data_IF_617591553581
#
_entry.id   IF_617591553581
#
_cell.length_a   1.000
_cell.length_b   1.000
_cell.length_c   1.000
_cell.angle_alpha   90.00
_cell.angle_beta   90.00
_cell.angle_gamma   90.00
#
_symmetry.space_group_name_H-M   'P 1'
#
loop_
_entity.id
_entity.type
_entity.pdbx_description
1 polymer ?
#
# COMPACT_ATOMS: atom_id res chain seq x y z
N UNK A 1 -62.36 -6.64 -31.79
CA UNK A 1 -61.61 -7.43 -31.45
C UNK A 1 -60.61 -6.79 -30.27
N UNK A 2 -61.42 -7.07 -29.17
CA UNK A 2 -61.52 -7.85 -28.52
C UNK A 2 -60.68 -8.08 -28.11
N UNK A 3 -59.69 -8.37 -26.50
CA UNK A 3 -60.89 -8.26 -25.13
C UNK A 3 -59.13 -7.58 -23.88
N UNK A 4 -59.90 -7.00 -23.23
CA UNK A 4 -59.99 -7.22 -21.74
C UNK A 4 -60.55 -7.40 -20.98
N UNK A 5 -60.81 -7.58 -19.66
CA UNK A 5 -60.29 -6.91 -18.37
C UNK A 5 -60.23 -7.96 -17.20
N UNK A 6 -59.13 -6.83 -16.34
CA UNK A 6 -58.83 -7.24 -15.51
C UNK A 6 -60.37 -6.61 -14.45
N UNK A 7 -60.13 -7.06 -12.72
CA UNK A 7 -60.51 -8.16 -11.88
C UNK A 7 -61.79 -7.71 -11.16
N UNK A 8 -62.35 -8.47 -9.78
CA UNK A 8 -62.39 -7.68 -8.52
C UNK A 8 -61.81 -8.46 -7.31
N UNK A 9 -61.83 -7.76 -5.94
CA UNK A 9 -62.15 -6.40 -5.36
C UNK A 9 -61.67 -6.32 -4.08
N UNK A 10 -61.53 -5.17 -4.06
CA UNK A 10 -61.46 -4.69 -2.63
C UNK A 10 -62.54 -4.55 -1.23
N UNK A 11 -62.75 -4.84 -0.42
CA UNK A 11 -63.37 -3.94 0.87
C UNK A 11 -62.49 -4.06 1.80
N UNK A 12 -62.55 -2.79 2.92
CA UNK A 12 -62.21 -2.66 4.37
C UNK A 12 -63.41 -3.22 5.15
N UNK A 13 -62.83 -3.24 6.74
CA UNK A 13 -63.73 -2.33 7.88
C UNK A 13 -63.05 -2.46 8.37
N UNK A 14 -62.66 -1.42 9.09
CA UNK A 14 -62.68 -1.04 10.61
C UNK A 14 -62.50 -1.26 11.97
N UNK A 15 -61.82 -1.08 13.06
CA UNK A 15 -62.60 -0.76 14.39
C UNK A 15 -61.96 -1.94 15.77
N UNK A 16 -61.11 -0.60 16.39
CA UNK A 16 -60.70 -0.77 18.05
C UNK A 16 -61.11 -2.05 19.09
N UNK A 17 -60.37 -1.60 19.96
CA UNK A 17 -60.12 -2.15 21.51
C UNK A 17 -58.80 -3.42 21.54
N UNK A 18 -58.41 -3.02 22.47
CA UNK A 18 -57.89 -2.38 23.41
C UNK A 18 -56.60 -3.39 24.24
N UNK A 19 -56.19 -2.05 25.05
CA UNK A 19 -55.39 -2.66 26.44
C UNK A 19 -54.03 -2.67 26.53
N UNK A 20 -53.43 -1.79 27.25
CA UNK A 20 -51.84 -1.82 27.46
C UNK A 20 -51.53 -2.80 29.02
N UNK A 21 -50.48 -2.66 29.37
CA UNK A 21 -48.78 -3.48 29.64
C UNK A 21 -49.12 -4.08 30.54
N UNK A 22 -48.53 -5.54 30.49
CA UNK A 22 -47.49 -6.36 31.83
C UNK A 22 -46.41 -6.49 31.44
N UNK A 23 -45.45 -6.04 32.81
CA UNK A 23 -44.14 -5.85 32.43
C UNK A 23 -44.46 -7.52 33.52
N UNK A 24 -43.31 -8.23 33.18
CA UNK A 24 -43.29 -9.70 33.58
C UNK A 24 -41.45 -10.10 33.86
N UNK A 25 -41.52 -9.42 34.89
CA UNK A 25 -39.65 -10.11 35.17
C UNK A 25 -39.71 -11.28 36.07
N UNK A 26 -39.10 -12.20 35.73
CA UNK A 26 -38.31 -13.75 36.80
C UNK A 26 -37.56 -13.94 36.01
N UNK A 27 -35.85 -13.78 36.86
CA UNK A 27 -34.99 -14.27 37.44
C UNK A 27 -34.73 -15.86 36.33
N UNK A 28 -33.24 -15.42 37.13
CA UNK A 28 -32.48 -16.96 37.58
C UNK A 28 -31.74 -17.49 36.17
N UNK A 29 -30.31 -17.85 36.05
CA UNK A 29 -30.02 -18.51 36.70
C UNK A 29 -28.33 -19.05 36.02
N UNK A 30 -27.60 -19.29 36.94
CA UNK A 30 -25.86 -19.39 36.79
C UNK A 30 -25.42 -19.79 35.87
N UNK A 31 -24.10 -18.98 35.68
CA UNK A 31 -22.83 -19.59 34.53
C UNK A 31 -21.64 -18.56 35.15
N UNK A 32 -20.70 -19.37 36.47
CA UNK A 32 -19.68 -18.74 36.38
C UNK A 32 -18.73 -19.65 35.66
N UNK A 33 -17.92 -19.13 33.92
CA UNK A 33 -17.50 -19.84 33.41
C UNK A 33 -16.02 -18.80 33.40
N UNK A 34 -15.02 -18.97 34.28
CA UNK A 34 -13.67 -18.62 33.65
C UNK A 34 -13.25 -17.42 33.17
N UNK A 35 -13.27 -16.64 34.01
CA UNK A 35 -11.90 -15.38 33.68
C UNK A 35 -10.32 -16.18 32.85
N UNK A 36 -10.48 -16.58 32.24
CA UNK A 36 -9.11 -17.00 31.21
C UNK A 36 -8.30 -15.43 30.88
N UNK A 37 -7.63 -15.49 31.95
CA UNK A 37 -6.81 -14.76 31.68
C UNK A 37 -5.97 -14.41 30.61
N UNK A 38 -5.64 -12.87 30.69
CA UNK A 38 -4.58 -12.27 30.42
C UNK A 38 -3.35 -12.86 30.39
N UNK A 39 -2.61 -13.32 29.01
CA UNK A 39 -1.21 -13.04 29.54
C UNK A 39 -0.53 -14.33 28.33
N UNK A 40 -0.08 -14.21 26.99
CA UNK A 40 1.10 -14.99 26.60
C UNK A 40 1.27 -15.22 25.15
N UNK A 41 0.83 -14.35 24.63
CA UNK A 41 1.07 -14.10 22.72
C UNK A 41 1.24 -13.32 21.63
N UNK A 42 2.70 -12.51 22.18
CA UNK A 42 3.10 -11.03 21.71
C UNK A 42 4.04 -11.20 20.63
N UNK A 43 5.18 -11.99 20.81
CA UNK A 43 6.01 -11.77 20.08
C UNK A 43 6.37 -12.44 19.07
N UNK A 44 5.31 -13.25 18.76
CA UNK A 44 5.82 -14.13 17.35
C UNK A 44 4.95 -14.47 16.38
N UNK A 45 3.82 -13.74 16.34
CA UNK A 45 2.94 -14.12 15.16
C UNK A 45 3.91 -14.28 13.85
N UNK A 46 4.54 -13.82 13.46
CA UNK A 46 5.09 -13.91 12.69
C UNK A 46 6.71 -14.49 11.94
N UNK A 47 6.89 -15.75 13.58
CA UNK A 47 7.97 -16.46 13.70
C UNK A 47 8.02 -17.28 12.19
N UNK A 48 9.29 -17.25 11.64
CA UNK A 48 9.54 -18.63 10.22
C UNK A 48 9.13 -18.05 9.29
N UNK A 49 8.80 -16.40 9.25
CA UNK A 49 8.49 -15.78 7.94
C UNK A 49 9.21 -15.11 7.55
N UNK A 50 9.22 -14.37 6.32
CA UNK A 50 10.44 -13.79 5.22
C UNK A 50 9.62 -12.36 5.49
N UNK A 51 10.04 -11.30 5.54
CA UNK A 51 9.41 -9.69 5.19
C UNK A 51 10.62 -9.20 4.42
N UNK A 52 9.96 -8.35 3.32
CA UNK A 52 11.27 -7.68 2.35
C UNK A 52 10.31 -6.14 2.14
N UNK A 53 11.33 -5.47 2.96
CA UNK A 53 10.72 -3.79 3.03
C UNK A 53 11.75 -3.16 2.44
N UNK A 54 11.05 -2.09 0.93
CA UNK A 54 11.80 -1.20 0.44
C UNK A 54 11.73 0.54 1.41
N UNK A 55 12.97 1.27 1.25
CA UNK A 55 12.92 1.94 2.01
C UNK A 55 12.81 2.15 3.54
N UNK A 56 13.58 1.20 3.70
CA UNK A 56 13.66 1.02 5.59
C UNK A 56 14.07 1.42 6.21
N UNK A 57 15.40 2.49 5.69
CA UNK A 57 15.81 3.52 6.76
C UNK A 57 15.04 4.80 6.92
N UNK A 58 14.14 4.92 6.15
CA UNK A 58 13.10 6.06 6.23
C UNK A 58 12.26 5.96 7.37
N UNK A 59 11.26 7.45 7.60
CA UNK A 59 10.94 6.91 9.15
C UNK A 59 9.59 6.25 9.24
N UNK A 60 9.22 6.06 8.02
CA UNK A 60 8.11 4.97 7.98
C UNK A 60 8.90 3.55 7.94
N UNK A 61 9.50 3.32 7.43
CA UNK A 61 10.05 1.92 6.73
C UNK A 61 10.90 0.99 7.88
N UNK A 62 11.59 2.54 8.67
CA UNK A 62 12.41 1.98 10.27
C UNK A 62 11.05 1.43 11.30
N UNK A 63 10.07 2.28 11.33
CA UNK A 63 8.78 1.65 11.70
C UNK A 63 8.50 0.14 11.36
N UNK A 64 8.19 0.21 10.27
CA UNK A 64 7.89 -1.32 9.40
C UNK A 64 9.27 -2.60 9.93
N UNK A 65 10.13 -2.17 9.95
CA UNK A 65 11.00 -3.34 9.66
C UNK A 65 10.99 -3.24 11.76
N UNK A 66 11.10 -2.15 12.17
CA UNK A 66 11.26 -2.83 13.68
C UNK A 66 9.87 -4.29 13.93
N UNK A 67 8.99 -3.18 14.23
CA UNK A 67 7.58 -4.05 14.14
C UNK A 67 7.25 -5.30 13.73
N UNK A 68 7.88 -5.23 12.09
CA UNK A 68 8.01 -6.83 11.64
C UNK A 68 8.99 -8.01 12.42
N UNK A 69 9.86 -7.16 12.27
CA UNK A 69 11.27 -7.86 13.37
C UNK A 69 10.64 -7.92 14.95
N UNK A 70 10.06 -7.15 15.48
CA UNK A 70 9.48 -7.34 16.99
C UNK A 70 8.21 -8.49 16.99
N UNK A 71 7.95 -8.89 16.04
CA UNK A 71 6.42 -10.32 15.76
C UNK A 71 7.17 -11.17 15.41
N UNK A 72 8.53 -11.32 14.85
CA UNK A 72 9.79 -12.64 14.66
C UNK A 72 9.87 -12.85 13.23
N UNK A 73 9.45 -11.98 12.38
CA UNK A 73 9.58 -11.74 11.02
C UNK A 73 11.16 -11.93 10.93
N UNK A 74 11.62 -12.42 9.70
CA UNK A 74 13.07 -11.98 9.33
C UNK A 74 12.90 -11.08 8.37
N UNK A 75 13.39 -9.81 8.69
CA UNK A 75 12.93 -8.64 7.86
C UNK A 75 14.35 -8.37 6.85
N UNK A 76 14.27 -8.40 5.31
CA UNK A 76 15.15 -8.26 4.78
C UNK A 76 14.96 -6.38 4.03
N UNK A 77 15.90 -5.69 4.71
CA UNK A 77 15.99 -4.42 4.55
C UNK A 77 16.61 -3.86 3.14
N UNK A 78 15.91 -3.55 1.96
CA UNK A 78 16.41 -2.48 1.17
C UNK A 78 16.52 -1.50 1.67
N UNK A 79 17.99 -1.06 1.40
CA UNK A 79 18.61 0.49 2.30
C UNK A 79 19.73 1.19 0.44
N UNK A 80 20.22 2.21 0.71
CA UNK A 80 20.81 2.97 -0.04
C UNK A 80 22.45 2.66 -0.12
N UNK A 81 22.91 2.03 0.80
CA UNK A 81 24.21 1.90 1.37
C UNK A 81 24.23 1.09 2.59
N UNK A 82 25.45 0.29 2.98
CA UNK A 82 25.87 -0.81 3.42
C UNK A 82 25.97 0.04 5.00
N UNK A 83 25.93 1.31 5.03
CA UNK A 83 26.39 1.92 6.90
C UNK A 83 24.81 2.20 6.91
N UNK A 84 24.16 2.89 6.07
CA UNK A 84 22.41 2.76 6.51
C UNK A 84 21.87 1.62 6.87
N UNK A 85 22.56 0.79 6.49
CA UNK A 85 21.47 -0.79 6.86
C UNK A 85 22.25 -1.65 7.90
N UNK A 86 24.07 -1.32 8.46
CA UNK A 86 24.16 -1.77 9.79
C UNK A 86 23.20 -0.65 10.85
N UNK A 87 23.75 0.61 10.48
CA UNK A 87 22.63 1.15 11.77
C UNK A 87 21.35 1.01 11.38
N UNK A 88 20.49 0.82 10.80
CA UNK A 88 19.21 -0.16 10.80
C UNK A 88 19.21 -1.27 11.61
N UNK A 89 20.14 -1.93 11.01
CA UNK A 89 20.36 -3.52 11.68
C UNK A 89 20.04 -3.70 13.04
N UNK A 90 21.41 -2.21 13.93
CA UNK A 90 21.65 -1.88 15.39
C UNK A 90 20.78 -2.19 15.98
N UNK A 91 19.97 -0.77 14.97
CA UNK A 91 19.24 -0.18 16.18
C UNK A 91 17.71 -1.28 16.37
N UNK A 92 17.45 -1.97 14.67
CA UNK A 92 16.48 -2.82 15.45
C UNK A 92 16.77 -4.39 16.17
N UNK A 93 17.96 -4.27 16.30
CA UNK A 93 18.22 -5.42 16.94
C UNK A 93 18.16 -5.08 18.54
N UNK A 94 18.56 -3.96 18.89
CA UNK A 94 18.59 -3.39 20.14
C UNK A 94 17.41 -2.76 20.65
N UNK A 95 16.36 -2.74 19.65
CA UNK A 95 14.45 -2.86 20.32
C UNK A 95 13.95 -3.91 20.17
N UNK A 96 14.34 -5.10 19.66
CA UNK A 96 13.92 -6.37 19.53
C UNK A 96 14.63 -7.28 19.90
N UNK A 97 15.84 -7.16 21.02
CA UNK A 97 16.75 -7.87 21.53
C UNK A 97 16.98 -9.36 20.95
N UNK A 98 17.05 -9.30 19.17
CA UNK A 98 17.19 -10.19 18.33
C UNK A 98 17.95 -9.62 16.76
N UNK A 99 18.48 -10.66 16.15
CA UNK A 99 19.48 -9.84 15.42
C UNK A 99 18.24 -10.45 14.32
N UNK A 100 17.38 -9.91 13.88
CA UNK A 100 16.38 -10.11 12.95
C UNK A 100 16.48 -9.46 11.14
N UNK A 101 17.32 -8.36 10.83
CA UNK A 101 17.71 -7.62 9.87
C UNK A 101 18.65 -7.81 9.20
N UNK A 102 18.26 -8.48 8.16
CA UNK A 102 19.48 -8.70 6.67
C UNK A 102 19.28 -7.70 5.83
N UNK A 103 20.00 -6.97 5.34
CA UNK A 103 20.44 -5.53 4.09
C UNK A 103 20.95 -6.28 3.21
N UNK A 104 20.12 -5.81 1.99
CA UNK A 104 20.19 -5.91 0.99
C UNK A 104 20.68 -4.06 0.43
N UNK A 105 21.69 -4.26 -0.48
CA UNK A 105 21.73 -2.36 -1.05
C UNK A 105 21.54 -2.13 -2.65
N UNK A 106 20.62 -1.20 -2.47
CA UNK A 106 20.11 -0.97 -3.88
C UNK A 106 19.95 0.60 -4.24
N UNK A 107 20.31 0.84 -5.21
CA UNK A 107 19.63 2.46 -5.73
C UNK A 107 18.22 1.69 -6.26
N UNK A 108 16.73 2.05 -5.68
CA UNK A 108 15.82 1.79 -6.65
C UNK A 108 15.19 2.30 -8.04
N UNK A 109 16.12 3.29 -8.44
CA UNK A 109 16.16 3.98 -9.40
C UNK A 109 17.30 2.93 -10.33
N UNK A 110 17.99 2.24 -10.34
CA UNK A 110 18.66 1.11 -11.06
C UNK A 110 17.85 0.18 -11.09
N UNK A 111 18.01 -0.72 -12.62
CA UNK A 111 17.30 -1.63 -12.81
C UNK A 111 18.13 -3.27 -12.07
N UNK A 112 19.80 -2.82 -12.37
CA UNK A 112 20.36 -4.18 -11.98
C UNK A 112 20.64 -3.99 -10.37
N UNK A 113 20.41 -2.97 -9.79
CA UNK A 113 20.98 -3.33 -8.52
C UNK A 113 18.80 -4.33 -7.99
N UNK A 114 18.05 -3.77 -8.58
CA UNK A 114 16.56 -4.38 -8.27
C UNK A 114 16.62 -6.02 -8.95
N UNK A 115 17.13 -6.12 -9.52
CA UNK A 115 17.59 -7.83 -10.18
C UNK A 115 18.63 -8.04 -8.89
N UNK A 116 19.43 -7.42 -8.65
CA UNK A 116 20.98 -7.57 -7.57
C UNK A 116 20.01 -7.97 -6.04
N UNK A 117 19.26 -7.24 -5.67
CA UNK A 117 17.93 -7.25 -4.43
C UNK A 117 17.25 -8.36 -4.57
N UNK A 118 16.84 -9.04 -5.76
CA UNK A 118 15.90 -10.26 -6.31
C UNK A 118 17.04 -11.75 -5.83
N UNK A 119 17.60 -11.70 -6.53
CA UNK A 119 19.02 -12.73 -6.44
C UNK A 119 19.13 -12.79 -5.26
N UNK A 120 19.89 -11.73 -4.67
CA UNK A 120 20.36 -12.15 -3.28
C UNK A 120 19.29 -12.34 -2.10
N UNK A 121 17.90 -11.81 -2.46
CA UNK A 121 17.02 -12.30 -1.39
C UNK A 121 16.45 -14.03 -1.94
N UNK A 122 16.98 -14.39 -3.14
CA UNK A 122 16.75 -15.61 -3.55
C UNK A 122 17.68 -16.75 -3.27
N UNK A 123 18.95 -16.29 -3.12
CA UNK A 123 19.81 -16.96 -2.50
C UNK A 123 20.15 -17.21 -1.44
N UNK A 124 18.77 -16.37 -0.31
CA UNK A 124 18.86 -16.98 1.12
C UNK A 124 17.43 -17.67 1.33
N UNK A 125 16.70 -17.12 0.75
CA UNK A 125 14.83 -17.40 0.64
C UNK A 125 14.64 -18.06 -0.36
N UNK A 126 13.84 -18.98 0.25
CA UNK A 126 13.03 -19.68 -0.53
C UNK A 126 11.37 -19.16 -1.12
N UNK A 127 11.30 -18.39 -0.10
CA UNK A 127 9.64 -17.75 -0.26
C UNK A 127 9.35 -16.22 0.70
N UNK A 128 8.59 -15.77 0.16
CA UNK A 128 8.65 -14.28 0.78
C UNK A 128 7.02 -14.46 1.44
N UNK A 129 7.09 -14.18 2.79
CA UNK A 129 5.52 -14.04 3.05
C UNK A 129 4.95 -12.59 2.93
N UNK A 130 5.80 -11.73 3.09
CA UNK A 130 5.31 -10.22 3.36
C UNK A 130 6.02 -9.09 2.27
N UNK A 131 5.81 -8.76 0.97
CA UNK A 131 6.70 -7.63 0.22
C UNK A 131 5.73 -6.40 0.49
N UNK A 132 6.81 -5.92 1.34
CA UNK A 132 6.26 -3.75 1.73
C UNK A 132 7.06 -3.09 0.74
N UNK A 133 6.23 -2.74 -0.33
CA UNK A 133 6.49 -1.54 -1.26
C UNK A 133 6.73 -0.10 -0.59
N UNK A 134 7.24 -0.27 0.18
CA UNK A 134 7.10 1.56 1.23
C UNK A 134 8.10 2.33 0.63
N UNK A 135 8.75 2.35 -0.92
CA UNK A 135 9.88 3.50 -0.73
C UNK A 135 9.45 4.57 -1.55
N UNK A 136 9.39 5.40 -1.18
CA UNK A 136 8.66 6.91 -1.93
C UNK A 136 9.94 7.66 -2.14
N UNK A 137 9.82 8.41 -3.19
CA UNK A 137 10.53 9.84 -3.74
C UNK A 137 10.09 10.98 -3.90
N UNK A 138 9.97 12.17 -3.75
CA UNK A 138 9.25 13.22 -3.94
C UNK A 138 10.94 14.10 -4.55
N UNK A 139 10.53 14.91 -6.03
CA UNK A 139 11.63 15.76 -6.66
C UNK A 139 11.17 16.75 -7.05
N UNK A 140 11.74 17.77 -7.01
CA UNK A 140 11.62 19.27 -6.72
C UNK A 140 11.73 19.54 -8.34
N UNK A 141 12.49 18.77 -9.38
CA UNK A 141 13.05 19.35 -10.06
C UNK A 141 12.80 18.26 -11.39
N UNK A 142 12.73 18.12 -12.24
CA UNK A 142 12.73 16.92 -13.49
C UNK A 142 13.42 16.05 -13.31
N UNK A 143 13.77 15.13 -12.77
CA UNK A 143 14.70 14.40 -13.18
C UNK A 143 14.70 13.00 -13.68
N UNK A 144 15.92 12.42 -15.06
CA UNK A 144 15.35 11.55 -15.68
C UNK A 144 16.51 10.32 -15.30
N UNK A 145 16.21 9.17 -14.61
CA UNK A 145 16.99 8.36 -14.33
C UNK A 145 17.20 7.28 -15.81
N UNK A 146 17.50 5.82 -15.27
CA UNK A 146 18.17 4.65 -16.57
C UNK A 146 16.87 4.89 -17.72
N UNK A 147 17.31 4.38 -18.83
CA UNK A 147 16.80 4.03 -20.10
C UNK A 147 15.34 5.71 -20.27
N UNK A 148 15.78 6.66 -19.92
CA UNK A 148 14.93 8.07 -20.02
C UNK A 148 13.86 8.19 -18.77
N UNK A 149 13.55 7.27 -18.19
CA UNK A 149 12.44 6.71 -17.28
C UNK A 149 12.25 8.40 -16.44
N UNK A 150 11.70 9.30 -15.53
CA UNK A 150 11.24 9.76 -14.68
C UNK A 150 11.54 9.56 -13.40
N UNK A 151 12.33 9.89 -12.43
CA UNK A 151 12.73 9.83 -11.60
C UNK A 151 11.43 9.82 -10.18
N UNK A 152 10.20 10.16 -10.55
CA UNK A 152 9.63 9.50 -9.62
C UNK A 152 8.76 8.46 -10.55
N UNK A 153 8.56 7.79 -11.37
CA UNK A 153 7.81 6.68 -12.16
C UNK A 153 9.14 5.49 -12.11
N UNK A 154 10.20 6.09 -11.86
CA UNK A 154 11.30 5.21 -11.42
C UNK A 154 11.37 4.37 -9.90
N UNK A 155 11.57 5.58 -8.99
CA UNK A 155 11.43 5.20 -8.04
C UNK A 155 9.99 5.00 -7.01
N UNK A 156 9.02 5.71 -7.32
CA UNK A 156 7.76 5.16 -6.51
C UNK A 156 7.11 4.27 -7.59
N UNK A 157 7.28 3.86 -8.89
CA UNK A 157 6.44 3.04 -9.53
C UNK A 157 7.05 2.08 -10.06
N UNK A 158 8.29 2.26 -10.76
CA UNK A 158 8.71 0.63 -11.20
C UNK A 158 9.64 0.00 -9.95
N UNK A 159 10.07 0.50 -9.20
CA UNK A 159 11.12 0.25 -7.78
C UNK A 159 10.13 -1.28 -7.36
N UNK A 160 9.15 -0.97 -7.06
CA UNK A 160 8.07 -1.54 -6.36
C UNK A 160 7.35 -2.74 -7.10
N UNK A 161 7.14 -2.65 -8.75
CA UNK A 161 7.13 -3.09 -9.75
C UNK A 161 7.85 -4.59 -9.92
N UNK A 162 8.87 -4.10 -10.15
CA UNK A 162 10.41 -5.04 -10.44
C UNK A 162 10.50 -5.69 -9.51
N UNK A 163 10.02 -5.48 -8.14
CA UNK A 163 10.70 -6.34 -7.26
C UNK A 163 9.73 -7.40 -6.89
N UNK A 164 8.77 -6.98 -7.24
CA UNK A 164 7.18 -7.46 -7.10
C UNK A 164 6.85 -8.63 -7.93
N UNK A 165 7.40 -8.71 -8.95
CA UNK A 165 7.66 -9.38 -10.85
C UNK A 165 8.97 -10.19 -10.38
N UNK A 166 10.09 -9.90 -10.02
CA UNK A 166 11.52 -10.69 -9.75
C UNK A 166 10.97 -11.99 -8.66
N UNK A 167 9.97 -11.63 -7.77
CA UNK A 167 10.34 -12.14 -5.90
C UNK A 167 8.58 -13.12 -6.85
N UNK A 168 8.09 -13.12 -7.69
CA UNK A 168 6.86 -13.48 -7.62
C UNK A 168 6.42 -15.21 -7.04
N UNK A 169 7.84 -15.95 -7.97
CA UNK A 169 8.06 -16.98 -7.64
C UNK A 169 8.07 -17.52 -5.82
N UNK A 170 9.12 -16.72 -4.92
CA UNK A 170 8.89 -16.85 -3.63
C UNK A 170 7.59 -16.70 -3.20
N UNK A 171 6.72 -15.32 -3.57
CA UNK A 171 5.63 -15.02 -2.86
C UNK A 171 4.07 -15.90 -3.07
N UNK A 172 4.61 -17.18 -4.60
CA UNK A 172 3.55 -18.21 -4.86
C UNK A 172 4.27 -19.26 -3.66
N UNK A 173 5.52 -19.55 -3.23
CA UNK A 173 6.15 -20.51 -2.70
C UNK A 173 5.64 -20.00 -1.36
N UNK A 174 5.72 -18.68 -0.42
CA UNK A 174 4.82 -18.64 0.76
C UNK A 174 3.39 -18.96 1.02
N UNK A 175 2.59 -19.39 0.15
CA UNK A 175 1.22 -20.20 0.13
C UNK A 175 0.30 -18.96 0.25
N UNK A 176 0.71 -17.82 1.33
CA UNK A 176 -0.04 -17.08 1.84
C UNK A 176 0.40 -15.50 1.75
N UNK A 177 1.17 -15.48 0.44
CA UNK A 177 2.33 -13.99 1.01
C UNK A 177 1.13 -12.32 0.66
N UNK A 178 1.46 -11.48 1.05
CA UNK A 178 0.65 -10.04 0.95
C UNK A 178 2.19 -9.04 0.64
N UNK A 179 1.95 -8.40 -0.52
CA UNK A 179 2.24 -7.46 -0.98
C UNK A 179 1.22 -6.39 -0.91
N UNK A 180 2.14 -5.10 -0.47
CA UNK A 180 1.43 -3.89 0.40
C UNK A 180 2.09 -2.91 0.06
N UNK A 181 1.49 -1.76 -1.20
CA UNK A 181 1.81 -1.06 -2.00
C UNK A 181 1.73 0.59 -1.05
N UNK A 182 2.51 1.24 -0.76
CA UNK A 182 2.32 2.66 -0.17
C UNK A 182 2.11 3.29 -1.04
N UNK A 183 0.93 3.98 -0.85
CA UNK A 183 0.89 5.19 -2.26
C UNK A 183 0.17 6.68 -1.20
N UNK A 184 -0.64 7.40 -2.35
CA UNK A 184 -0.79 8.73 -1.52
C UNK A 184 -2.19 9.32 -1.77
N UNK A 185 -2.97 10.17 -1.40
CA UNK A 185 -4.29 10.07 -1.02
C UNK A 185 -3.96 11.39 -2.53
N UNK A 186 -2.82 12.03 -2.74
CA UNK A 186 -2.60 12.90 -4.04
C UNK A 186 -3.08 12.47 -5.67
N UNK A 187 -3.18 10.97 -5.38
CA UNK A 187 -3.73 10.45 -6.83
C UNK A 187 -5.40 10.79 -7.36
N UNK A 188 -5.93 11.02 -6.12
CA UNK A 188 -7.60 11.83 -5.72
C UNK A 188 -7.56 13.54 -5.90
N UNK A 189 -6.34 14.16 -5.84
CA UNK A 189 -6.42 15.17 -5.44
C UNK A 189 -5.22 16.10 -5.32
N UNK A 190 -4.34 16.94 -6.54
CA UNK A 190 -3.14 17.37 -6.88
C UNK A 190 -3.14 18.59 -5.81
N UNK A 191 -3.98 18.85 -4.62
CA UNK A 191 -3.58 19.87 -4.38
C UNK A 191 -2.38 20.77 -3.35
N UNK A 192 -1.61 20.92 -3.21
CA UNK A 192 -0.62 21.24 -2.56
C UNK A 192 -1.71 22.03 -1.49
N UNK A 193 -2.19 23.24 -1.34
CA UNK A 193 -3.07 23.63 -0.86
C UNK A 193 -4.50 23.45 -1.05
N UNK A 194 -5.41 23.09 0.23
CA UNK A 194 -6.97 23.24 -0.15
C UNK A 194 -7.33 24.50 0.16
N UNK A 195 -7.03 25.74 -0.72
CA UNK A 195 -8.03 26.74 -0.73
C UNK A 195 -9.05 26.68 -1.10
N UNK A 196 -9.49 26.29 -2.26
CA UNK A 196 -10.58 25.85 -3.21
C UNK A 196 -10.92 25.02 -2.85
N UNK A 197 -12.31 24.62 -2.65
CA UNK A 197 -13.40 23.37 -2.36
C UNK A 197 -13.07 22.04 -3.63
N UNK A 198 -12.74 22.93 -4.75
CA UNK A 198 -12.57 22.00 -6.42
C UNK A 198 -11.53 20.96 -6.18
N UNK A 199 -11.98 19.79 -6.25
CA UNK A 199 -10.64 18.62 -6.60
C UNK A 199 -10.34 18.95 -7.74
N UNK A 200 -8.83 18.89 -7.60
CA UNK A 200 -7.82 18.84 -9.33
C UNK A 200 -7.43 17.19 -9.34
N UNK A 201 -8.36 16.33 -9.89
CA UNK A 201 -7.98 14.65 -9.85
C UNK A 201 -6.62 14.58 -10.54
N UNK A 202 -5.54 13.65 -10.25
CA UNK A 202 -4.42 13.32 -11.24
C UNK A 202 -5.11 13.28 -13.06
N UNK A 203 -4.47 13.66 -13.69
CA UNK A 203 -4.46 13.71 -15.20
C UNK A 203 -3.68 12.77 -16.01
N UNK A 204 -4.51 11.40 -16.26
CA UNK A 204 -3.55 10.53 -17.13
C UNK A 204 -3.61 10.68 -18.72
N UNK A 205 -2.74 11.22 -19.34
CA UNK A 205 -2.95 11.22 -20.51
C UNK A 205 -2.93 10.06 -20.72
N UNK A 206 -4.13 9.16 -21.53
CA UNK A 206 -4.21 7.98 -21.88
C UNK A 206 -3.40 7.48 -23.29
N UNK A 207 -3.01 8.97 -23.83
CA UNK A 207 -2.53 8.16 -25.17
C UNK A 207 -0.68 7.70 -24.76
N UNK A 208 -0.05 8.40 -23.89
CA UNK A 208 0.71 8.41 -23.48
C UNK A 208 1.70 7.39 -22.17
N UNK A 209 0.79 5.88 -22.39
CA UNK A 209 0.55 5.17 -21.33
C UNK A 209 1.49 3.49 -21.46
N UNK A 210 1.63 3.84 -23.16
CA UNK A 210 2.46 2.89 -23.54
C UNK A 210 3.67 2.99 -23.77
N UNK A 211 4.43 4.33 -23.61
CA UNK A 211 5.57 4.44 -22.97
C UNK A 211 5.98 5.24 -21.77
N UNK A 212 6.70 4.49 -20.60
CA UNK A 212 6.54 5.69 -19.00
C UNK A 212 7.66 6.26 -19.23
N UNK A 213 8.15 6.44 -20.05
CA UNK A 213 8.58 7.88 -20.15
C UNK A 213 8.06 9.52 -20.75
N UNK A 214 7.06 8.81 -21.48
CA UNK A 214 6.02 10.15 -21.47
C UNK A 214 4.83 10.24 -20.67
N UNK A 215 5.02 9.79 -19.13
CA UNK A 215 4.08 10.14 -18.17
C UNK A 215 4.09 11.16 -17.72
N UNK A 216 5.26 11.81 -17.38
CA UNK A 216 5.90 12.35 -17.03
C UNK A 216 6.92 13.40 -17.82
N UNK A 217 6.51 14.54 -19.16
CA UNK A 217 7.32 14.87 -20.21
C UNK A 217 8.00 16.15 -19.25
N UNK A 218 8.93 16.75 -19.95
CA UNK A 218 9.52 17.93 -20.13
C UNK A 218 8.46 18.73 -19.96
N UNK A 219 7.98 18.93 -20.91
CA UNK A 219 6.79 20.44 -20.64
C UNK A 219 5.61 20.08 -20.17
N UNK A 220 5.72 21.22 -19.72
CA UNK A 220 4.48 21.20 -18.20
C UNK A 220 4.65 20.54 -17.26
N UNK A 221 5.98 20.20 -16.91
CA UNK A 221 6.44 19.37 -15.76
C UNK A 221 6.36 20.08 -14.20
N UNK A 222 5.00 19.59 -13.47
CA UNK A 222 4.71 19.66 -12.32
C UNK A 222 4.95 18.99 -11.44
N UNK A 223 5.97 18.81 -10.57
CA UNK A 223 6.24 18.11 -9.41
C UNK A 223 5.33 17.18 -8.79
N UNK A 224 4.61 17.70 -8.27
CA UNK A 224 3.47 17.04 -7.43
C UNK A 224 2.61 16.36 -8.32
N UNK A 225 1.96 16.99 -9.11
CA UNK A 225 1.41 15.99 -10.25
C UNK A 225 2.24 14.80 -10.93
N UNK A 226 3.64 14.83 -10.78
CA UNK A 226 4.59 13.68 -11.56
C UNK A 226 4.36 12.92 -10.27
N UNK A 227 4.57 12.99 -9.07
CA UNK A 227 4.55 11.90 -7.90
C UNK A 227 3.00 11.79 -8.24
N UNK A 228 1.93 12.30 -8.10
CA UNK A 228 0.63 11.81 -7.96
C UNK A 228 0.32 10.64 -8.77
N UNK A 229 0.52 10.88 -10.72
CA UNK A 229 1.12 10.10 -11.10
C UNK A 229 1.60 8.85 -11.10
N UNK A 230 2.79 8.88 -10.84
CA UNK A 230 3.72 7.71 -10.38
C UNK A 230 2.91 6.74 -9.39
N UNK A 231 2.38 7.39 -8.27
CA UNK A 231 1.51 6.34 -7.11
C UNK A 231 0.49 6.32 -7.89
N UNK A 232 -0.12 6.68 -8.58
CA UNK A 232 -1.59 5.61 -9.43
C UNK A 232 -1.16 5.16 -10.18
N UNK A 233 0.30 5.17 -10.74
CA UNK A 233 0.58 3.88 -11.79
C UNK A 233 0.78 2.91 -11.06
N UNK A 234 1.67 3.31 -9.97
CA UNK A 234 1.73 1.83 -8.56
C UNK A 234 0.51 0.76 -8.20
N UNK A 235 -0.89 2.26 -7.89
CA UNK A 235 -2.44 0.99 -7.89
C UNK A 235 -2.97 0.41 -8.36
N UNK A 236 -2.56 1.17 -9.80
CA UNK A 236 -3.38 0.70 -11.22
C UNK A 236 -2.69 -0.81 -11.39
N UNK A 237 -1.10 -0.84 -11.12
CA UNK A 237 -0.35 -2.18 -11.29
C UNK A 237 -0.86 -2.95 -10.27
N UNK A 238 -0.89 -2.79 -9.43
CA UNK A 238 -1.21 -3.48 -7.96
C UNK A 238 -2.51 -4.13 -8.36
N UNK A 239 -3.75 -3.24 -8.73
CA UNK A 239 -4.90 -3.76 -8.85
C UNK A 239 -4.57 -4.89 -10.41
N UNK A 240 -4.02 -4.25 -11.06
CA UNK A 240 -3.94 -5.06 -12.03
C UNK A 240 -3.30 -7.09 -11.99
N UNK A 241 -2.49 -6.94 -11.49
CA UNK A 241 -1.57 -8.17 -10.50
C UNK A 241 -2.67 -8.49 -9.57
N UNK A 242 -3.27 -8.00 -8.24
CA UNK A 242 -4.20 -8.40 -7.84
C UNK A 242 -5.44 -9.58 -8.40
N UNK A 243 -5.83 -9.02 -9.44
CA UNK A 243 -6.55 -9.87 -10.34
C UNK A 243 -6.08 -11.26 -11.12
N UNK A 244 -4.40 -11.26 -11.57
CA UNK A 244 -3.94 -12.09 -11.84
C UNK A 244 -3.60 -13.35 -11.13
N UNK A 245 -3.41 -13.00 -9.57
CA UNK A 245 -3.14 -13.42 -8.81
C UNK A 245 -4.38 -14.31 -8.03
N UNK A 246 -5.43 -14.24 -8.62
CA UNK A 246 -6.71 -14.75 -7.47
C UNK A 246 -6.08 -16.13 -7.43
N UNK A 247 -6.31 -16.70 -6.55
CA UNK A 247 -6.38 -18.23 -6.70
C UNK A 247 -4.80 -18.89 -6.18
N UNK A 248 -4.08 -18.24 -6.64
CA UNK A 248 -2.59 -18.42 -6.34
C UNK A 248 -2.22 -18.31 -4.06
N UNK A 249 -3.29 -17.65 -3.47
CA UNK A 249 -2.29 -17.40 -2.12
C UNK A 249 -1.48 -16.20 -2.04
N UNK A 250 -1.79 -15.40 -3.02
CA UNK A 250 -0.70 -14.19 -3.07
C UNK A 250 -2.07 -13.13 -3.12
N UNK A 251 -1.60 -11.93 -2.17
CA UNK A 251 -2.58 -10.97 -2.13
C UNK A 251 -1.87 -9.65 -2.21
N UNK A 252 -2.37 -8.74 -3.38
CA UNK A 252 -2.11 -7.56 -3.48
C UNK A 252 -2.90 -6.28 -3.04
N UNK A 253 -2.35 -5.46 -2.23
CA UNK A 253 -3.01 -4.52 -1.94
C UNK A 253 -2.43 -3.07 -1.53
N UNK A 254 -3.17 -1.98 -1.53
CA UNK A 254 -2.32 -0.44 -1.73
C UNK A 254 -3.34 0.90 -0.44
N UNK A 255 -2.08 1.02 0.03
CA UNK A 255 -2.71 1.67 1.70
C UNK A 255 -1.92 3.52 1.07
N UNK A 256 -3.05 4.33 1.39
CA UNK A 256 -2.25 5.42 1.96
C UNK A 256 -1.82 5.84 3.56
N UNK A 257 -1.08 6.16 3.94
CA UNK A 257 -0.49 6.39 5.21
C UNK A 257 -1.43 7.41 5.87
N UNK A 258 -1.77 8.57 5.39
CA UNK A 258 -2.38 9.76 5.87
C UNK A 258 -1.13 10.63 5.49
N UNK A 259 -0.96 11.82 6.14
CA UNK A 259 0.01 12.53 6.04
C UNK A 259 0.97 12.80 7.13
N UNK A 260 2.07 12.23 6.88
CA UNK A 260 3.21 11.78 7.41
C UNK A 260 4.60 12.84 7.52
N UNK A 261 4.67 13.09 8.78
CA UNK A 261 5.78 14.05 9.01
C UNK A 261 7.36 13.69 8.09
N UNK A 262 7.35 13.56 7.58
CA UNK A 262 8.33 12.60 6.09
C UNK A 262 9.34 14.07 5.53
N UNK A 263 10.42 13.33 5.06
CA UNK A 263 11.33 14.57 4.29
C UNK A 263 10.46 14.92 3.14
N UNK A 264 9.78 14.06 2.41
CA UNK A 264 8.92 14.58 1.49
C UNK A 264 8.10 15.81 1.47
N UNK A 265 7.88 15.93 2.99
CA UNK A 265 6.53 17.14 3.24
C UNK A 265 7.56 18.62 3.34
N UNK A 266 9.15 18.18 3.67
CA UNK A 266 10.37 19.66 3.31
C UNK A 266 10.54 20.08 1.71
N UNK A 267 10.21 18.75 0.94
CA UNK A 267 10.59 18.92 -0.24
C UNK A 267 8.92 19.78 -1.10
N UNK A 268 8.29 19.14 -0.70
CA UNK A 268 6.35 19.83 -1.36
C UNK A 268 6.32 21.34 -0.80
N UNK A 269 6.58 22.03 0.14
CA UNK A 269 6.50 22.72 1.04
C UNK A 269 6.78 23.76 0.74
N UNK A 270 6.10 25.06 -0.01
CA UNK A 270 6.56 26.49 -1.05
C UNK A 270 7.36 26.98 0.13
N UNK A 271 8.24 27.44 -0.55
CA UNK A 271 9.51 28.38 -0.04
C UNK A 271 9.28 29.26 1.24
N UNK A 272 7.74 30.16 0.93
CA UNK A 272 7.55 30.68 2.18
C UNK A 272 6.37 30.11 3.49
N UNK A 273 6.23 28.90 3.25
CA UNK A 273 6.15 27.97 3.99
C UNK A 273 7.29 27.25 5.00
N UNK A 274 8.38 27.69 4.92
CA UNK A 274 9.15 27.29 4.97
C UNK A 274 9.58 27.77 6.78
N UNK A 275 9.24 28.85 6.96
CA UNK A 275 9.70 29.37 8.46
C UNK A 275 8.20 28.46 9.32
N UNK A 276 7.22 28.38 8.73
CA UNK A 276 6.56 27.81 9.51
C UNK A 276 6.63 25.99 9.33
N UNK A 277 7.16 25.19 8.91
CA UNK A 277 7.31 24.01 8.29
C UNK A 277 7.21 23.16 10.04
N UNK A 278 8.11 23.80 10.90
CA UNK A 278 8.11 23.27 12.42
C UNK A 278 7.03 23.24 12.80
N UNK A 279 5.99 23.95 13.17
CA UNK A 279 4.72 24.34 13.37
C UNK A 279 3.94 22.91 12.52
N UNK A 280 4.00 23.30 11.36
CA UNK A 280 3.08 22.18 10.41
C UNK A 280 3.63 20.90 10.43
N UNK A 281 4.67 20.79 11.15
CA UNK A 281 4.85 18.87 11.19
C UNK A 281 4.74 18.53 12.33
N UNK A 282 4.42 20.11 13.21
CA UNK A 282 3.59 19.01 14.60
C UNK A 282 1.98 18.52 14.42
N UNK A 283 1.53 19.16 13.58
CA UNK A 283 0.18 18.21 12.76
C UNK A 283 0.34 17.27 12.18
N UNK A 284 1.25 16.81 11.59
CA UNK A 284 1.77 15.64 10.93
C UNK A 284 1.38 14.01 11.58
N UNK A 285 0.88 13.54 11.14
CA UNK A 285 1.13 11.85 12.17
C UNK A 285 3.12 11.62 11.93
N UNK A 286 2.92 10.62 12.95
CA UNK A 286 4.09 10.49 13.30
C UNK A 286 4.49 9.73 12.28
N UNK A 287 5.62 9.02 12.20
CA UNK A 287 5.88 7.83 11.62
C UNK A 287 5.63 6.74 12.22
N UNK A 288 5.51 6.18 13.34
CA UNK A 288 4.83 5.33 13.43
C UNK A 288 2.74 5.39 13.49
N UNK A 289 2.63 6.11 13.32
CA UNK A 289 0.82 6.16 13.21
C UNK A 289 0.97 6.18 11.83
N UNK A 290 1.92 7.02 10.38
CA UNK A 290 1.85 5.85 9.32
C UNK A 290 2.71 4.77 8.87
N UNK A 291 3.02 4.17 9.73
CA UNK A 291 3.59 2.75 9.01
C UNK A 291 1.87 1.71 9.90
N UNK A 292 1.19 1.90 10.56
CA UNK A 292 0.35 1.12 11.46
C UNK A 292 -0.16 0.82 10.54
N UNK A 293 -1.45 1.64 9.54
CA UNK A 293 -2.20 1.20 8.26
C UNK A 293 -1.35 -0.17 7.82
N UNK A 294 0.01 0.27 7.19
CA UNK A 294 0.27 -0.67 6.16
C UNK A 294 0.96 -2.36 7.08
N UNK A 295 0.83 -1.85 8.20
CA UNK A 295 1.57 -2.84 9.36
C UNK A 295 0.23 -3.89 9.34
N UNK A 296 -1.04 -3.41 9.75
CA UNK A 296 -2.04 -4.34 10.15
C UNK A 296 -2.91 -4.45 8.32
N UNK A 297 -2.44 -3.56 7.37
CA UNK A 297 -2.87 -4.70 6.21
C UNK A 297 -1.74 -6.11 6.15
N UNK A 298 -0.44 -5.41 6.30
CA UNK A 298 0.71 -6.67 6.12
C UNK A 298 0.29 -7.93 6.92
N UNK A 299 -0.04 -7.56 8.60
CA UNK A 299 -0.32 -8.77 9.44
C UNK A 299 -1.79 -9.20 9.76
N UNK A 300 -2.80 -8.39 9.76
CA UNK A 300 -4.50 -8.57 10.00
C UNK A 300 -4.45 -9.69 9.62
N UNK A 301 -5.29 -11.17 10.67
CA UNK A 301 -5.40 -12.04 9.99
C UNK A 301 -6.77 -12.21 9.22
N UNK A 302 -8.09 -11.19 9.44
CA UNK A 302 -8.92 -10.84 8.55
C UNK A 302 -8.68 -10.46 7.54
N UNK A 303 -7.82 -10.43 7.45
CA UNK A 303 -7.60 -9.40 5.56
C UNK A 303 -6.49 -10.31 4.44
N UNK A 304 -6.33 -11.86 5.72
CA UNK A 304 -5.52 -12.27 4.93
C UNK A 304 -5.73 -13.06 2.92
N UNK A 305 -7.42 -13.24 2.50
CA UNK A 305 -7.94 -13.11 1.86
C UNK A 305 -8.09 -11.98 0.90
N UNK A 306 -8.19 -10.14 1.34
CA UNK A 306 -8.25 -9.36 1.00
C UNK A 306 -7.30 -9.03 -0.37
N UNK A 307 -7.76 -8.93 -1.48
CA UNK A 307 -6.78 -8.37 -2.65
C UNK A 307 -7.45 -7.44 -3.33
N UNK A 308 -6.53 -6.75 -3.83
CA UNK A 308 -7.45 -5.57 -4.77
C UNK A 308 -8.10 -4.29 -4.36
N UNK A 309 -7.42 -4.27 -3.62
CA UNK A 309 -8.26 -2.99 -2.41
C UNK A 309 -7.56 -2.01 -1.79
N UNK A 310 -7.95 -0.57 -1.66
CA UNK A 310 -7.16 -0.03 -1.53
C UNK A 310 -7.96 0.68 -0.19
N UNK A 311 -6.81 1.03 0.96
CA UNK A 311 -7.01 1.73 2.26
C UNK A 311 -6.81 2.98 2.47
N UNK A 312 -7.81 3.83 2.75
CA UNK A 312 -7.13 5.29 3.46
C UNK A 312 -6.87 4.62 4.73
N UNK A 313 -5.62 5.00 5.56
CA UNK A 313 -5.20 4.26 6.77
C UNK A 313 -6.21 2.96 6.85
N UNK A 314 -6.75 2.91 7.90
CA UNK A 314 -7.24 2.04 8.20
C UNK A 314 -8.12 1.35 7.84
N UNK A 315 -9.28 2.11 6.80
CA UNK A 315 -10.75 2.38 6.41
C UNK A 315 -10.15 1.80 4.65
N UNK A 316 -11.08 0.78 3.77
CA UNK A 316 -11.43 0.75 2.74
C UNK A 316 -11.70 1.50 1.90
N UNK A 317 -11.57 2.59 1.15
CA UNK A 317 -11.84 4.13 0.27
C UNK A 317 -11.84 3.62 -0.95
N UNK A 318 -12.93 4.66 -1.49
CA UNK A 318 -12.86 4.62 -2.92
C UNK A 318 -11.21 4.93 -3.41
N UNK A 319 -10.66 4.71 -4.38
CA UNK A 319 -9.56 5.23 -5.11
C UNK A 319 -10.16 6.24 -6.69
N UNK A 320 -9.02 7.11 -7.11
CA UNK A 320 -9.61 7.82 -8.40
C UNK A 320 -10.79 6.71 -9.29
N UNK A 321 -11.51 7.49 -10.26
CA UNK A 321 -12.81 7.05 -10.89
C UNK A 321 -11.41 6.28 -12.23
N UNK A 322 -10.36 6.38 -12.34
CA UNK A 322 -9.91 6.23 -13.90
C UNK A 322 -9.08 5.20 -13.40
N UNK A 323 -8.60 4.77 -12.08
CA UNK A 323 -7.69 3.73 -11.41
C UNK A 323 -8.84 2.08 -11.82
N UNK A 324 -10.04 2.16 -11.61
CA UNK A 324 -10.60 1.21 -12.30
C UNK A 324 -10.29 0.88 -13.39
N UNK A 325 -9.92 1.83 -14.49
CA UNK A 325 -10.14 1.17 -15.72
C UNK A 325 -8.75 0.15 -16.43
N UNK A 326 -9.97 -1.43 -16.30
CA UNK A 326 -9.02 -2.57 -16.73
C UNK A 326 -8.10 -2.86 -18.04
N UNK A 327 -8.72 -1.92 -18.71
CA UNK A 327 -7.76 -1.15 -20.52
C UNK A 327 -6.75 -0.59 -20.15
N UNK A 328 -6.34 0.59 -19.11
CA UNK A 328 -5.58 1.24 -18.88
C UNK A 328 -4.44 0.70 -17.92
N UNK A 329 -5.07 -0.75 -16.63
CA UNK A 329 -4.43 -0.72 -15.75
C UNK A 329 -3.48 -2.50 -16.76
N UNK A 330 -3.85 -2.76 -17.54
CA UNK A 330 -3.17 -3.56 -18.44
C UNK A 330 -2.03 -3.46 -19.22
N UNK A 331 -2.35 -1.72 -19.97
CA UNK A 331 -1.37 -1.21 -20.70
C UNK A 331 -0.39 -0.49 -19.53
N UNK A 332 -0.83 -0.05 -18.33
CA UNK A 332 0.49 0.28 -17.76
C UNK A 332 1.35 -1.09 -17.29
N UNK A 333 0.57 -1.90 -16.76
CA UNK A 333 1.30 -3.47 -16.23
C UNK A 333 2.39 -3.75 -17.99
N UNK A 334 1.67 -3.59 -18.69
CA UNK A 334 2.54 -3.99 -20.26
C UNK A 334 4.01 -3.07 -20.19
N UNK A 335 3.65 -1.71 -20.12
CA UNK A 335 4.82 -0.75 -20.42
C UNK A 335 6.02 -0.81 -19.20
N UNK A 336 5.28 -1.49 -18.06
CA UNK A 336 6.12 -1.72 -17.02
C UNK A 336 6.93 -3.03 -16.96
N UNK A 337 6.40 -4.27 -17.65
CA UNK A 337 7.03 -5.06 -17.88
C UNK A 337 8.18 -4.83 -19.15
N UNK A 338 7.53 -4.30 -20.32
CA UNK A 338 8.60 -3.72 -21.12
C UNK A 338 10.25 -3.70 -21.28
N UNK A 339 10.31 -2.78 -19.77
CA UNK A 339 11.22 -2.08 -18.81
C UNK A 339 12.10 -3.21 -18.35
N UNK A 340 11.61 -4.74 -17.95
CA UNK A 340 12.26 -5.63 -17.44
C UNK A 340 13.32 -6.88 -17.98
N UNK A 341 12.71 -7.22 -19.03
CA UNK A 341 13.54 -8.37 -20.05
C UNK A 341 13.25 -9.55 -19.37
N UNK A 342 11.91 -9.79 -18.91
CA UNK A 342 11.59 -10.73 -18.21
C UNK A 342 10.29 -11.12 -19.04
N UNK A 343 10.04 -12.29 -19.58
CA UNK A 343 8.54 -12.76 -19.78
C UNK A 343 8.01 -13.14 -18.35
N UNK A 344 6.79 -12.09 -18.00
CA UNK A 344 6.25 -12.59 -17.26
C UNK A 344 5.02 -13.53 -16.95
N UNK A 345 4.78 -14.21 -18.40
CA UNK A 345 3.93 -15.51 -18.45
C UNK A 345 2.41 -15.67 -18.07
N UNK A 346 1.96 -14.30 -18.20
CA UNK A 346 0.97 -13.64 -17.69
C UNK A 346 -0.27 -13.31 -19.67
N UNK A 347 -1.24 -14.39 -19.39
CA UNK A 347 -2.28 -14.41 -20.62
C UNK A 347 -3.38 -14.01 -19.70
#
# INVERSE_FOLDING_TARGET
MNDEPAPPGLTDHTGSADRTPSTGSAERTAGTGSADRTGSAGGAELAGRVSLVTGATGGMGRVIATELARRGSTVVAVTRSEGSGDELREYVASQVQADRVEVLVADLASRDDLHGVAEGFMARHGALDLLINNAGAHYRERRVGERGVEMHVAVNHLAGFTLTALLLGALRAAGRARVINVVSASMGDTRQVKILPRRRPVVLDRDALDDLRDVNPADGFEPFSAYARAKLLTLMSGYHLAGALRGTGVTVNAVHPGVVATPIIGDIAPGVARPFLPLIRRSLLTPEQGAAPALWLATATQLGTTTGRYFNRATEAASPAVSYDRGLQRRIWAASARGLSIDLGWR
#
